data_IF_417227814005
#
_entry.id   IF_417227814005
#
_cell.length_a   1.000
_cell.length_b   1.000
_cell.length_c   1.000
_cell.angle_alpha   90.00
_cell.angle_beta   90.00
_cell.angle_gamma   90.00
#
_symmetry.space_group_name_H-M   'P 1'
#
loop_
_entity.id
_entity.type
_entity.pdbx_description
1 polymer ?
#
# COMPACT_ATOMS: atom_id res chain seq x y z
N UNK A 1 13.98 -19.91 -32.76
CA UNK A 1 15.17 -20.50 -34.08
C UNK A 1 15.99 -20.50 -34.07
N UNK A 2 16.84 -21.19 -34.40
CA UNK A 2 18.09 -21.54 -34.44
C UNK A 2 18.83 -21.91 -35.45
N UNK A 3 18.88 -21.48 -36.55
CA UNK A 3 19.92 -21.42 -37.58
C UNK A 3 21.36 -22.27 -37.49
N UNK A 4 21.59 -23.26 -37.88
CA UNK A 4 23.14 -23.94 -37.91
C UNK A 4 24.10 -22.76 -38.85
N UNK A 5 25.06 -22.64 -38.45
CA UNK A 5 26.22 -21.88 -39.18
C UNK A 5 26.82 -23.32 -38.73
N UNK A 6 27.21 -24.20 -39.46
CA UNK A 6 28.24 -24.73 -39.68
C UNK A 6 28.07 -25.57 -41.20
N UNK A 7 28.92 -25.38 -42.16
CA UNK A 7 29.74 -26.05 -43.28
C UNK A 7 30.23 -25.39 -44.79
N UNK A 8 31.26 -24.69 -44.30
CA UNK A 8 31.90 -25.20 -45.80
C UNK A 8 33.35 -25.68 -45.48
N UNK A 9 33.54 -26.54 -44.20
CA UNK A 9 35.16 -27.26 -43.73
C UNK A 9 35.10 -28.61 -44.22
N UNK A 10 34.43 -29.27 -44.33
CA UNK A 10 34.09 -29.92 -44.54
C UNK A 10 34.27 -30.57 -46.50
N UNK A 11 33.32 -30.20 -46.59
CA UNK A 11 33.49 -29.94 -48.88
C UNK A 11 35.10 -29.98 -49.51
N UNK A 12 35.77 -28.84 -48.37
CA UNK A 12 36.99 -28.43 -49.07
C UNK A 12 38.40 -29.92 -48.58
N UNK A 13 38.04 -30.68 -47.65
CA UNK A 13 38.94 -31.95 -47.93
C UNK A 13 38.58 -33.14 -48.51
N UNK A 14 37.31 -32.67 -48.80
CA UNK A 14 37.10 -34.44 -50.05
C UNK A 14 37.00 -33.70 -51.36
N UNK A 15 37.28 -32.47 -51.69
CA UNK A 15 38.14 -32.14 -52.99
C UNK A 15 39.69 -32.28 -52.84
N UNK A 16 40.05 -31.90 -52.34
CA UNK A 16 41.66 -32.44 -52.18
C UNK A 16 42.12 -33.63 -52.45
N UNK A 17 41.19 -34.67 -51.80
CA UNK A 17 41.78 -36.08 -52.09
C UNK A 17 41.42 -36.48 -53.66
N UNK A 18 39.91 -35.88 -54.07
CA UNK A 18 39.98 -36.18 -55.22
C UNK A 18 41.15 -35.67 -56.56
N UNK A 19 41.40 -34.41 -56.34
CA UNK A 19 42.39 -33.59 -57.53
C UNK A 19 43.87 -34.69 -56.86
N UNK A 20 43.99 -35.07 -55.50
CA UNK A 20 45.33 -36.33 -55.50
C UNK A 20 45.50 -36.90 -56.39
N UNK A 21 44.58 -38.12 -56.50
CA UNK A 21 44.37 -39.17 -56.85
C UNK A 21 44.48 -38.95 -58.61
N UNK A 22 44.05 -37.99 -59.06
CA UNK A 22 43.76 -37.67 -60.78
C UNK A 22 45.30 -37.03 -61.30
N UNK A 23 46.48 -36.40 -60.49
CA UNK A 23 47.45 -36.19 -61.19
C UNK A 23 48.11 -37.58 -61.09
N UNK A 24 48.25 -38.39 -60.47
CA UNK A 24 49.39 -39.57 -61.00
C UNK A 24 49.16 -40.22 -62.15
N UNK A 25 47.79 -39.66 -62.82
CA UNK A 25 47.71 -40.33 -64.19
C UNK A 25 48.26 -39.69 -65.34
N UNK A 26 48.33 -38.88 -65.34
CA UNK A 26 49.16 -38.02 -66.61
C UNK A 26 50.73 -37.83 -67.24
N UNK A 27 51.07 -38.41 -67.66
CA UNK A 27 52.23 -39.13 -68.54
C UNK A 27 52.64 -37.63 -69.58
N UNK A 28 53.46 -36.91 -69.21
CA UNK A 28 54.37 -36.08 -69.87
C UNK A 28 53.61 -35.12 -71.23
N UNK A 29 53.44 -33.72 -71.01
CA UNK A 29 53.33 -33.04 -71.78
C UNK A 29 52.74 -32.00 -71.16
N UNK A 30 51.83 -31.37 -70.41
CA UNK A 30 51.25 -30.60 -69.99
C UNK A 30 51.82 -29.67 -68.52
N UNK A 31 52.70 -30.41 -68.01
CA UNK A 31 53.60 -29.77 -67.05
C UNK A 31 53.81 -28.45 -66.89
N UNK A 32 54.35 -27.62 -67.90
CA UNK A 32 54.20 -25.81 -67.90
C UNK A 32 53.23 -25.29 -67.86
N UNK A 33 51.91 -25.70 -68.43
CA UNK A 33 50.78 -24.85 -67.91
C UNK A 33 50.17 -25.56 -66.54
N UNK A 34 50.42 -26.21 -65.88
CA UNK A 34 49.77 -26.65 -64.32
C UNK A 34 50.62 -25.53 -63.58
N UNK A 35 52.27 -25.36 -63.86
CA UNK A 35 52.86 -24.29 -63.45
C UNK A 35 52.68 -22.84 -63.52
N UNK A 36 52.31 -22.37 -64.32
CA UNK A 36 51.53 -21.00 -64.66
C UNK A 36 50.36 -21.24 -63.71
N UNK A 37 49.39 -22.12 -63.88
CA UNK A 37 47.94 -22.02 -63.19
C UNK A 37 48.31 -22.33 -61.12
N UNK A 38 49.21 -23.03 -61.14
CA UNK A 38 50.01 -22.44 -59.69
C UNK A 38 50.10 -21.31 -58.88
N UNK A 39 51.10 -20.42 -60.36
CA UNK A 39 51.38 -19.48 -59.73
C UNK A 39 50.44 -18.00 -59.52
N UNK A 40 49.32 -18.20 -59.89
CA UNK A 40 48.10 -17.35 -60.11
C UNK A 40 47.57 -17.39 -58.79
N UNK A 41 47.41 -18.94 -58.45
CA UNK A 41 46.90 -18.77 -56.78
C UNK A 41 47.39 -18.87 -55.46
N UNK A 42 48.79 -18.47 -55.68
CA UNK A 42 49.73 -17.62 -54.61
C UNK A 42 49.32 -16.09 -54.83
N UNK A 43 49.04 -15.52 -55.46
CA UNK A 43 48.59 -14.37 -55.35
C UNK A 43 47.20 -14.01 -53.95
N UNK A 44 47.07 -14.55 -53.09
CA UNK A 44 46.40 -14.01 -51.84
C UNK A 44 47.13 -13.32 -50.90
N UNK A 45 47.32 -12.01 -51.71
CA UNK A 45 48.14 -10.80 -50.84
C UNK A 45 47.08 -10.73 -49.28
N UNK A 46 47.63 -11.15 -48.02
CA UNK A 46 47.35 -10.77 -46.81
C UNK A 46 46.83 -8.85 -46.94
N UNK A 47 45.82 -8.83 -47.16
CA UNK A 47 45.16 -7.42 -46.98
C UNK A 47 45.75 -7.33 -45.59
N UNK A 48 46.27 -5.88 -45.20
CA UNK A 48 46.68 -5.35 -44.13
C UNK A 48 45.58 -5.35 -43.41
N UNK A 49 45.68 -5.64 -41.98
CA UNK A 49 44.45 -5.96 -40.89
C UNK A 49 44.49 -3.87 -41.00
N UNK A 50 42.67 -4.05 -41.68
CA UNK A 50 42.42 -2.55 -41.77
C UNK A 50 42.48 -1.78 -40.17
N UNK A 51 43.28 -1.07 -39.60
CA UNK A 51 43.24 -0.39 -38.47
C UNK A 51 42.06 0.12 -38.44
N UNK A 52 40.82 -0.40 -37.73
CA UNK A 52 39.67 0.25 -37.62
C UNK A 52 39.24 1.17 -36.81
N UNK A 53 39.39 2.38 -37.37
CA UNK A 53 39.39 4.01 -37.02
C UNK A 53 38.77 3.57 -35.87
N UNK A 54 38.88 4.85 -34.70
CA UNK A 54 38.22 4.99 -33.27
C UNK A 54 36.53 4.74 -33.07
N UNK A 55 35.99 4.11 -32.75
CA UNK A 55 34.91 3.75 -32.91
C UNK A 55 34.18 4.87 -31.84
N UNK A 56 32.85 5.49 -32.13
CA UNK A 56 32.51 6.61 -31.23
C UNK A 56 31.46 5.59 -30.12
N UNK A 57 32.17 6.09 -29.26
CA UNK A 57 31.17 5.83 -28.17
C UNK A 57 30.36 6.72 -26.74
N UNK A 58 29.22 6.26 -27.00
CA UNK A 58 28.05 7.37 -26.16
C UNK A 58 28.73 6.57 -24.54
N UNK A 59 28.75 8.13 -24.21
CA UNK A 59 29.02 8.38 -22.60
C UNK A 59 27.94 8.44 -21.58
N UNK A 60 27.44 7.44 -20.78
CA UNK A 60 26.63 7.44 -19.82
C UNK A 60 27.07 8.09 -18.39
N UNK A 61 26.34 9.11 -17.90
CA UNK A 61 26.64 9.65 -16.31
C UNK A 61 26.25 8.58 -15.41
N UNK A 62 26.99 8.64 -14.71
CA UNK A 62 27.01 7.34 -13.52
C UNK A 62 26.09 8.05 -12.42
N UNK A 63 25.35 7.83 -11.74
CA UNK A 63 24.31 7.93 -10.75
C UNK A 63 24.83 6.78 -9.77
N UNK A 64 25.45 7.68 -8.46
CA UNK A 64 24.88 7.01 -7.49
C UNK A 64 23.95 6.11 -6.74
N UNK A 65 23.97 5.45 -6.20
CA UNK A 65 23.05 4.28 -5.92
C UNK A 65 23.02 4.67 -4.17
N UNK A 66 23.18 6.01 -3.84
CA UNK A 66 23.17 6.48 -2.41
C UNK A 66 21.43 6.24 -1.80
N UNK A 67 20.43 6.10 -2.67
CA UNK A 67 19.37 6.11 -2.69
C UNK A 67 18.24 5.72 -3.82
N UNK A 68 17.67 4.44 -2.95
CA UNK A 68 16.50 3.65 -3.76
C UNK A 68 15.12 4.43 -3.67
N UNK A 69 14.61 4.62 -4.39
CA UNK A 69 12.58 4.81 -4.33
C UNK A 69 12.08 4.00 -5.13
N UNK A 70 11.38 3.73 -4.07
CA UNK A 70 10.44 2.96 -4.50
C UNK A 70 9.00 3.47 -4.25
N UNK A 71 8.39 2.80 -5.27
CA UNK A 71 6.62 3.66 -5.16
C UNK A 71 5.75 2.61 -4.87
N UNK A 72 4.49 3.11 -4.61
CA UNK A 72 3.77 2.08 -3.94
C UNK A 72 2.09 3.01 -4.18
N UNK A 73 1.30 2.62 -4.94
CA UNK A 73 -0.40 2.70 -4.78
C UNK A 73 -0.61 2.82 -3.29
N UNK A 74 -1.52 3.92 -3.14
CA UNK A 74 -2.26 3.72 -1.73
C UNK A 74 -3.43 4.59 -2.08
N UNK A 75 -4.19 4.26 -0.64
CA UNK A 75 -5.66 4.91 -0.96
C UNK A 75 -5.83 5.86 0.27
N UNK A 76 -6.49 6.89 0.13
CA UNK A 76 -6.83 7.97 1.41
C UNK A 76 -8.32 7.26 2.43
N UNK A 77 -7.50 6.72 3.33
CA UNK A 77 -8.95 6.11 4.28
C UNK A 77 -8.95 7.22 5.86
N UNK A 78 -10.33 7.05 6.22
CA UNK A 78 -10.54 7.90 7.25
C UNK A 78 -9.64 7.29 8.53
N UNK A 79 -8.91 8.61 9.56
CA UNK A 79 -8.35 7.80 10.88
C UNK A 79 -8.89 7.66 11.91
N UNK A 80 -10.58 8.10 11.82
CA UNK A 80 -11.15 8.01 12.67
C UNK A 80 -12.68 7.59 12.02
N UNK A 81 -13.26 6.13 12.02
CA UNK A 81 -14.45 5.88 11.32
C UNK A 81 -15.25 5.08 12.25
N UNK A 82 -16.45 5.27 12.80
CA UNK A 82 -17.11 4.26 13.16
C UNK A 82 -18.33 3.43 12.79
N UNK A 83 -18.66 2.45 13.08
CA UNK A 83 -20.15 1.86 12.77
C UNK A 83 -20.87 1.71 13.45
N UNK A 84 -21.89 2.58 13.39
CA UNK A 84 -23.30 3.00 14.21
C UNK A 84 -23.98 1.72 14.03
N UNK A 85 -24.36 1.32 15.43
CA UNK A 85 -25.00 0.22 15.77
C UNK A 85 -26.33 0.14 16.82
N UNK A 86 -27.23 -0.32 17.34
CA UNK A 86 -28.38 0.00 17.98
C UNK A 86 -27.88 -0.99 18.86
N UNK A 87 -28.09 -0.77 20.44
CA UNK A 87 -27.65 -1.81 21.24
C UNK A 87 -28.95 -3.10 21.63
N UNK A 88 -30.42 -2.58 20.62
CA UNK A 88 -31.38 -3.23 21.12
C UNK A 88 -31.88 -3.82 19.70
N UNK A 89 -32.93 -4.93 19.37
CA UNK A 89 -33.31 -4.99 18.34
C UNK A 89 -35.33 -4.42 18.22
N UNK A 90 -35.27 -3.85 16.74
CA UNK A 90 -36.58 -3.66 16.45
C UNK A 90 -36.38 -2.73 14.98
N UNK A 91 -37.66 -2.63 14.72
CA UNK A 91 -38.07 -2.52 13.36
C UNK A 91 -37.57 -0.81 13.01
N UNK A 92 -36.77 -0.57 12.14
CA UNK A 92 -36.32 0.76 12.03
C UNK A 92 -37.04 1.52 11.31
N UNK A 93 -37.60 2.74 12.41
CA UNK A 93 -38.97 3.10 11.65
C UNK A 93 -38.28 5.11 10.55
N UNK A 94 -37.18 5.30 11.00
CA UNK A 94 -36.77 6.64 10.32
C UNK A 94 -35.52 6.48 10.11
N UNK A 95 -35.15 6.40 9.22
CA UNK A 95 -33.30 6.99 8.96
C UNK A 95 -33.36 8.29 7.97
N UNK A 96 -32.52 9.12 9.00
CA UNK A 96 -33.06 10.62 8.86
C UNK A 96 -31.56 11.11 7.62
N UNK A 97 -30.81 10.53 7.19
CA UNK A 97 -28.87 10.65 6.61
C UNK A 97 -29.12 9.79 5.41
N UNK A 98 -28.48 10.06 4.39
CA UNK A 98 -28.14 10.23 3.43
C UNK A 98 -26.52 9.95 3.14
N UNK A 99 -26.40 8.87 2.41
CA UNK A 99 -24.66 8.93 2.03
C UNK A 99 -24.24 10.03 1.55
N UNK A 100 -23.18 10.31 2.03
CA UNK A 100 -22.03 11.42 1.83
C UNK A 100 -22.69 13.02 2.68
N UNK A 101 -23.96 12.69 3.15
CA UNK A 101 -24.68 13.96 4.06
C UNK A 101 -23.43 13.55 5.42
N UNK A 102 -23.42 15.44 5.68
CA UNK A 102 -22.66 15.64 6.54
C UNK A 102 -23.82 16.02 8.23
N UNK A 103 -23.10 15.18 9.36
CA UNK A 103 -24.05 14.92 10.37
C UNK A 103 -22.85 16.21 11.91
N UNK A 104 -24.01 16.53 12.51
CA UNK A 104 -23.18 16.78 13.47
C UNK A 104 -22.90 15.79 14.84
N UNK A 105 -22.34 15.77 15.93
CA UNK A 105 -22.02 15.31 17.05
C UNK A 105 -23.51 15.53 18.08
N UNK A 106 -23.86 13.90 18.28
CA UNK A 106 -25.75 13.79 18.82
C UNK A 106 -27.01 13.79 17.80
N UNK A 107 -26.50 14.29 16.52
CA UNK A 107 -27.66 14.28 15.84
C UNK A 107 -28.09 12.62 15.39
N UNK A 108 -29.60 12.54 15.13
CA UNK A 108 -30.20 11.68 15.33
C UNK A 108 -29.95 10.84 14.09
N UNK A 109 -29.09 9.56 13.35
CA UNK A 109 -29.08 9.36 12.50
C UNK A 109 -30.33 8.44 11.95
N UNK A 110 -30.26 7.53 13.18
CA UNK A 110 -31.78 6.69 12.64
C UNK A 110 -32.59 6.62 14.26
N UNK A 111 -33.82 5.57 13.67
CA UNK A 111 -34.54 5.73 14.77
C UNK A 111 -35.21 4.44 14.82
N UNK A 112 -35.23 3.15 15.77
CA UNK A 112 -36.13 2.29 15.75
C UNK A 112 -37.42 2.57 16.30
N UNK A 113 -38.70 1.85 16.56
CA UNK A 113 -39.96 1.77 16.60
C UNK A 113 -39.78 1.85 18.49
N UNK A 114 -40.10 2.83 18.58
CA UNK A 114 -39.88 3.65 20.55
C UNK A 114 -40.96 2.85 21.23
N UNK A 115 -42.12 2.12 20.40
CA UNK A 115 -43.36 2.07 21.51
C UNK A 115 -43.72 1.65 22.20
N UNK A 116 -43.24 0.30 22.73
CA UNK A 116 -42.63 -0.54 23.70
C UNK A 116 -41.84 -0.37 24.79
N UNK A 117 -41.33 0.69 24.29
CA UNK A 117 -40.01 1.02 25.12
C UNK A 117 -40.35 2.36 25.81
N UNK A 118 -41.34 2.82 25.15
CA UNK A 118 -42.23 3.82 25.91
C UNK A 118 -43.28 3.70 27.19
N UNK A 119 -43.86 2.79 26.85
CA UNK A 119 -44.84 1.63 27.60
C UNK A 119 -44.16 1.44 28.67
N UNK A 120 -42.91 0.73 28.75
CA UNK A 120 -42.02 0.34 29.81
C UNK A 120 -41.45 1.27 30.51
N UNK A 121 -40.89 2.70 30.14
CA UNK A 121 -40.28 4.14 30.70
C UNK A 121 -41.66 4.53 31.21
N UNK A 122 -42.92 4.66 30.58
CA UNK A 122 -43.99 5.19 31.52
C UNK A 122 -44.32 4.29 32.80
N UNK A 123 -44.05 3.21 32.36
CA UNK A 123 -44.33 2.12 34.13
C UNK A 123 -43.52 2.46 35.32
N UNK A 124 -42.47 2.62 34.15
CA UNK A 124 -41.47 2.66 35.63
C UNK A 124 -41.15 3.93 36.24
N UNK A 125 -41.43 5.01 35.48
CA UNK A 125 -42.13 6.24 35.97
C UNK A 125 -42.81 6.14 36.89
N UNK A 126 -44.35 5.91 36.47
CA UNK A 126 -45.13 5.53 37.27
C UNK A 126 -44.32 4.94 38.85
N UNK A 127 -43.80 3.76 38.70
CA UNK A 127 -43.25 3.13 39.66
C UNK A 127 -42.03 3.93 40.70
N UNK A 128 -41.70 4.67 40.07
CA UNK A 128 -39.74 5.73 40.81
C UNK A 128 -40.62 6.80 41.41
N UNK A 129 -42.31 7.32 40.71
CA UNK A 129 -42.96 8.75 41.27
C UNK A 129 -43.48 7.84 42.66
N UNK A 130 -44.04 6.79 42.48
CA UNK A 130 -45.09 6.11 43.88
C UNK A 130 -43.82 6.02 45.02
N UNK A 131 -42.79 5.09 44.87
CA UNK A 131 -41.64 4.91 45.99
C UNK A 131 -40.65 6.09 46.28
N UNK A 132 -40.87 7.05 45.34
CA UNK A 132 -40.19 8.71 45.62
C UNK A 132 -41.14 9.62 46.74
N UNK A 133 -42.90 9.10 46.54
CA UNK A 133 -43.74 9.83 47.44
C UNK A 133 -43.44 8.96 48.92
N UNK A 134 -43.31 7.91 48.78
CA UNK A 134 -43.49 6.89 50.11
C UNK A 134 -42.13 7.31 51.05
N UNK A 135 -40.77 7.24 50.25
CA UNK A 135 -39.46 7.71 50.98
C UNK A 135 -39.57 8.99 51.39
N UNK A 136 -40.39 9.97 50.63
CA UNK A 136 -40.65 11.72 51.32
C UNK A 136 -41.40 11.59 52.74
N UNK A 137 -42.65 10.61 52.54
CA UNK A 137 -43.30 10.39 53.66
C UNK A 137 -42.45 9.61 54.55
N UNK A 138 -42.11 8.83 54.54
CA UNK A 138 -41.41 8.01 55.66
C UNK A 138 -39.80 9.12 56.05
N UNK A 139 -38.94 9.20 55.62
CA UNK A 139 -38.36 10.49 55.80
C UNK A 139 -38.98 11.91 57.07
N UNK A 140 -40.00 11.91 56.76
CA UNK A 140 -40.67 12.88 57.84
C UNK A 140 -41.10 12.07 58.83
N UNK A 141 -41.55 10.54 58.55
CA UNK A 141 -42.33 9.96 59.95
C UNK A 141 -40.68 9.54 60.94
N UNK A 142 -39.61 9.14 60.42
CA UNK A 142 -38.64 9.18 60.67
C UNK A 142 -38.22 10.36 61.70
N UNK A 143 -38.13 10.94 60.88
CA UNK A 143 -37.75 12.34 62.06
C UNK A 143 -38.32 12.50 63.05
N UNK A 144 -39.98 12.23 63.06
CA UNK A 144 -40.67 12.20 64.40
C UNK A 144 -40.80 11.09 65.17
N UNK A 145 -40.02 10.15 65.05
CA UNK A 145 -39.49 8.81 65.50
C UNK A 145 -41.20 7.72 65.40
N UNK A 146 -42.24 8.25 64.48
CA UNK A 146 -43.28 7.56 64.33
C UNK A 146 -43.02 6.38 63.34
N UNK A 147 -41.47 6.04 62.85
CA UNK A 147 -41.23 4.73 61.98
C UNK A 147 -40.21 4.02 62.68
N UNK A 148 -39.79 2.76 62.58
CA UNK A 148 -38.70 2.32 63.00
C UNK A 148 -37.69 2.51 61.97
N UNK A 149 -36.45 1.86 62.03
CA UNK A 149 -34.91 2.29 61.37
C UNK A 149 -35.24 1.16 60.42
N UNK A 150 -35.31 -0.24 60.75
CA UNK A 150 -35.87 -1.36 59.68
C UNK A 150 -36.73 -0.59 58.56
N UNK A 151 -37.67 -0.17 59.25
CA UNK A 151 -38.94 0.05 58.24
C UNK A 151 -38.84 1.21 56.94
N UNK A 152 -37.78 1.96 57.55
CA UNK A 152 -37.16 3.23 56.39
C UNK A 152 -36.23 2.93 55.74
N UNK A 153 -35.12 2.08 56.28
CA UNK A 153 -34.09 0.88 55.42
C UNK A 153 -34.98 0.25 54.43
N UNK A 154 -36.22 -0.74 54.33
CA UNK A 154 -37.07 -0.91 53.58
C UNK A 154 -37.56 -0.11 52.45
N UNK A 155 -38.15 1.36 53.17
CA UNK A 155 -38.73 2.09 51.69
C UNK A 155 -37.54 2.80 51.54
N UNK A 156 -36.08 3.12 51.64
CA UNK A 156 -35.24 3.72 51.14
C UNK A 156 -34.45 2.82 50.14
N UNK A 157 -34.87 1.50 50.08
CA UNK A 157 -34.05 0.06 49.54
C UNK A 157 -35.13 0.21 48.41
N UNK A 158 -36.39 0.19 48.45
CA UNK A 158 -37.47 0.02 47.25
C UNK A 158 -37.79 1.46 46.42
N UNK A 159 -37.00 2.56 47.29
CA UNK A 159 -37.24 3.46 46.00
C UNK A 159 -36.07 3.32 45.20
N UNK A 160 -34.60 2.97 45.80
CA UNK A 160 -33.32 2.79 45.27
C UNK A 160 -33.77 1.94 43.89
N UNK A 161 -34.36 0.61 44.46
CA UNK A 161 -34.49 0.13 43.04
C UNK A 161 -35.95 0.50 42.09
N UNK A 162 -36.34 1.24 42.54
CA UNK A 162 -37.65 1.73 41.41
C UNK A 162 -36.53 3.05 40.85
N UNK A 163 -35.97 3.99 41.18
CA UNK A 163 -35.10 4.73 41.31
C UNK A 163 -34.29 4.20 39.45
N UNK A 164 -33.22 2.92 40.16
CA UNK A 164 -32.95 2.42 39.26
C UNK A 164 -33.61 2.21 37.82
N UNK A 165 -34.58 1.18 38.30
CA UNK A 165 -35.31 0.72 37.03
C UNK A 165 -35.84 1.60 35.79
N UNK A 166 -36.15 2.72 36.56
CA UNK A 166 -36.40 3.98 36.19
C UNK A 166 -35.75 4.31 35.02
N UNK A 167 -34.09 4.73 35.60
CA UNK A 167 -33.11 5.11 34.70
C UNK A 167 -32.41 4.39 33.69
N UNK A 168 -32.77 2.94 33.97
CA UNK A 168 -32.79 1.23 33.21
C UNK A 168 -33.55 2.01 31.93
N UNK A 169 -35.19 1.97 31.77
CA UNK A 169 -35.87 2.08 31.54
C UNK A 169 -35.49 3.95 30.35
N UNK A 170 -35.42 4.47 30.68
CA UNK A 170 -35.42 5.99 30.49
C UNK A 170 -33.85 6.00 29.44
N UNK A 171 -33.04 4.94 29.51
CA UNK A 171 -31.45 4.78 28.80
C UNK A 171 -32.12 4.00 27.85
N UNK A 172 -32.63 3.29 27.66
CA UNK A 172 -33.38 1.97 27.07
C UNK A 172 -34.21 2.77 25.76
N UNK A 173 -34.88 3.74 25.88
CA UNK A 173 -35.87 4.98 25.37
C UNK A 173 -35.13 5.83 24.71
N UNK A 174 -33.65 6.31 25.83
CA UNK A 174 -32.92 6.85 24.60
C UNK A 174 -31.75 6.29 23.86
N UNK A 175 -31.91 5.15 23.76
CA UNK A 175 -31.10 4.10 23.53
C UNK A 175 -32.11 3.72 21.89
N UNK A 176 -33.01 4.18 21.78
CA UNK A 176 -33.89 3.90 19.99
C UNK A 176 -33.52 4.65 19.26
N UNK A 177 -32.81 5.96 19.99
CA UNK A 177 -32.32 7.20 18.78
C UNK A 177 -30.82 6.75 18.44
N UNK A 178 -30.36 6.67 17.42
CA UNK A 178 -28.97 6.26 16.94
C UNK A 178 -28.42 8.00 16.67
N UNK A 179 -27.20 7.75 17.60
CA UNK A 179 -26.94 9.25 17.45
C UNK A 179 -25.23 9.54 16.86
N UNK A 180 -25.21 10.47 16.23
CA UNK A 180 -23.71 10.20 16.00
C UNK A 180 -22.91 10.98 17.14
N UNK A 181 -21.75 10.20 17.26
CA UNK A 181 -20.73 9.91 18.49
C UNK A 181 -19.53 11.33 18.26
N UNK A 182 -19.67 12.02 16.53
CA UNK A 182 -18.75 13.08 16.52
C UNK A 182 -19.35 13.57 15.28
N UNK A 183 -19.10 14.62 14.57
CA UNK A 183 -18.95 15.82 13.43
C UNK A 183 -18.04 14.94 12.41
N UNK A 184 -18.82 14.14 11.35
CA UNK A 184 -18.83 13.55 10.15
C UNK A 184 -19.69 13.62 8.92
N UNK A 185 -19.32 12.61 8.22
CA UNK A 185 -19.99 12.20 7.29
C UNK A 185 -20.37 10.82 7.23
N UNK A 186 -21.42 10.37 6.69
CA UNK A 186 -22.29 9.00 6.78
C UNK A 186 -21.18 8.72 5.18
N UNK A 187 -20.48 7.75 5.40
CA UNK A 187 -20.03 7.15 4.45
C UNK A 187 -20.66 5.89 3.95
N UNK A 188 -21.37 5.29 4.20
CA UNK A 188 -22.25 4.19 3.90
C UNK A 188 -23.76 3.73 4.67
N UNK A 189 -24.71 3.11 4.29
CA UNK A 189 -26.02 2.87 5.03
C UNK A 189 -25.93 1.12 4.50
N UNK A 190 -25.82 0.37 5.66
CA UNK A 190 -25.93 -0.80 5.63
C UNK A 190 -27.64 -1.40 5.61
N UNK A 191 -28.27 -0.74 5.82
CA UNK A 191 -29.58 -0.91 6.24
C UNK A 191 -30.53 -0.13 5.53
N UNK A 192 -31.80 -0.55 5.22
CA UNK A 192 -33.00 0.33 4.56
C UNK A 192 -34.14 0.80 5.55
N UNK A 193 -35.14 1.36 5.10
CA UNK A 193 -36.17 1.98 5.93
C UNK A 193 -36.91 0.49 6.37
N UNK A 194 -37.71 0.55 7.52
CA UNK A 194 -38.92 -0.70 7.98
C UNK A 194 -37.94 -1.53 8.27
N UNK A 195 -36.69 -2.00 7.70
CA UNK A 195 -36.22 -3.29 7.63
C UNK A 195 -35.79 -3.64 9.81
N UNK A 196 -35.93 -4.89 9.72
CA UNK A 196 -35.72 -5.02 11.34
C UNK A 196 -34.16 -5.37 11.83
N UNK A 197 -33.74 -4.48 12.79
CA UNK A 197 -32.19 -4.47 12.87
C UNK A 197 -32.14 -5.26 14.47
N UNK A 198 -30.55 -5.60 14.51
CA UNK A 198 -30.90 -7.12 15.75
C UNK A 198 -29.29 -5.58 16.35
N UNK A 199 -29.05 -6.01 17.60
CA UNK A 199 -28.30 -5.64 18.31
C UNK A 199 -26.71 -5.95 17.91
N UNK A 200 -26.20 -4.53 18.17
CA UNK A 200 -24.59 -4.65 17.71
C UNK A 200 -24.44 -4.82 15.63
N UNK A 201 -25.67 -5.24 15.17
CA UNK A 201 -26.06 -4.80 13.78
C UNK A 201 -25.33 -3.33 13.17
N UNK A 202 -24.38 -2.86 12.20
CA UNK A 202 -24.21 -1.76 11.77
C UNK A 202 -25.36 -1.47 11.14
N UNK A 203 -25.37 -0.11 11.59
CA UNK A 203 -26.97 0.58 10.55
C UNK A 203 -25.78 1.76 9.65
N UNK A 204 -24.96 2.69 10.27
CA UNK A 204 -24.09 2.98 9.45
C UNK A 204 -22.98 3.81 9.30
N UNK A 205 -21.85 3.64 8.39
CA UNK A 205 -20.81 4.19 9.04
C UNK A 205 -20.62 5.72 8.83
N UNK A 206 -19.99 6.70 10.14
CA UNK A 206 -19.53 7.67 10.04
C UNK A 206 -18.06 7.40 9.98
N UNK A 207 -17.41 8.63 9.40
CA UNK A 207 -16.52 9.04 9.14
C UNK A 207 -16.30 10.31 9.49
N UNK A 208 -14.67 10.97 10.58
CA UNK A 208 -14.10 12.16 10.39
C UNK A 208 -13.79 12.68 9.31
N UNK A 209 -14.15 13.23 8.41
CA UNK A 209 -13.05 14.08 7.30
C UNK A 209 -11.82 14.53 7.26
N UNK A 210 -12.11 15.71 8.99
CA UNK A 210 -10.41 16.17 9.33
C UNK A 210 -9.89 15.42 9.54
N UNK A 211 -9.84 14.25 9.97
CA UNK A 211 -8.66 12.97 10.24
C UNK A 211 -8.69 12.31 9.05
N UNK A 212 -7.83 12.44 7.70
CA UNK A 212 -7.35 11.76 7.11
C UNK A 212 -5.92 10.94 7.48
N UNK A 213 -5.83 9.37 6.85
CA UNK A 213 -4.34 8.98 6.46
C UNK A 213 -4.27 8.80 5.46
N UNK A 214 -3.28 7.91 5.09
CA UNK A 214 -3.01 7.33 3.78
C UNK A 214 -2.91 5.84 3.99
N UNK A 215 -3.52 4.59 3.14
CA UNK A 215 -3.62 3.55 3.89
C UNK A 215 -2.47 2.90 2.29
N UNK A 216 -1.44 2.29 2.34
CA UNK A 216 -1.22 1.41 1.42
C UNK A 216 -0.39 0.40 1.53
N UNK A 217 -0.10 -1.03 1.25
CA UNK A 217 0.42 -2.09 1.35
C UNK A 217 1.60 -2.58 0.40
N UNK A 218 2.78 -3.28 1.59
CA UNK A 218 3.97 -3.36 0.88
C UNK A 218 4.37 -5.34 1.18
N UNK A 219 4.76 -5.34 0.61
CA UNK A 219 5.66 -6.70 0.77
C UNK A 219 6.22 -7.06 2.10
N UNK A 220 6.14 -8.20 2.56
CA UNK A 220 6.54 -8.50 3.64
C UNK A 220 8.66 -8.16 4.38
N UNK A 221 9.08 -8.58 2.57
CA UNK A 221 10.25 -8.76 2.13
C UNK A 221 10.93 -6.88 2.32
N UNK A 222 9.87 -6.00 2.38
CA UNK A 222 10.08 -4.46 2.16
C UNK A 222 10.14 -3.99 3.63
N UNK A 223 9.35 -4.75 4.11
CA UNK A 223 9.10 -4.44 5.88
C UNK A 223 10.17 -3.28 6.51
N UNK A 224 11.39 -3.50 6.04
CA UNK A 224 12.87 -2.54 6.53
C UNK A 224 12.87 -1.42 6.02
N UNK A 225 11.64 -1.40 4.68
CA UNK A 225 11.84 -0.06 3.97
C UNK A 225 10.98 1.35 4.76
N UNK A 226 10.38 0.91 5.50
CA UNK A 226 9.21 1.75 6.77
C UNK A 226 9.64 1.47 8.12
N UNK A 227 10.73 0.73 8.52
CA UNK A 227 11.20 0.51 9.88
C UNK A 227 12.79 1.57 9.69
N UNK A 228 13.30 1.99 8.74
CA UNK A 228 14.70 2.36 8.63
C UNK A 228 14.26 3.99 8.07
N UNK A 229 14.85 5.05 8.86
CA UNK A 229 15.01 6.37 8.21
C UNK A 229 14.93 6.90 6.69
N UNK A 230 13.79 6.69 6.16
CA UNK A 230 13.26 6.72 4.95
C UNK A 230 12.65 8.38 5.17
N UNK A 231 12.68 8.95 4.04
CA UNK A 231 11.68 10.35 3.30
C UNK A 231 10.62 9.67 2.55
N UNK A 232 9.42 9.35 3.03
CA UNK A 232 8.29 9.01 2.57
C UNK A 232 7.50 10.42 2.30
N UNK A 233 7.36 10.51 0.81
CA UNK A 233 6.20 11.46 0.24
C UNK A 233 4.63 10.47 -0.26
N UNK A 234 3.74 11.53 -0.16
CA UNK A 234 2.82 11.29 -0.76
C UNK A 234 2.16 12.29 -2.17
N UNK A 235 2.20 11.32 -3.20
CA UNK A 235 1.70 11.98 -4.40
C UNK A 235 -0.40 11.78 -4.64
N UNK A 236 -0.52 12.64 -4.33
CA UNK A 236 -2.01 12.30 -4.94
C UNK A 236 -2.37 12.66 -6.62
N UNK A 237 -3.34 11.14 -7.01
CA UNK A 237 -3.77 11.18 -8.27
C UNK A 237 -4.30 12.79 -8.52
N UNK A 238 -5.29 13.45 -8.02
CA UNK A 238 -5.87 14.64 -8.10
C UNK A 238 -4.86 15.95 -8.30
N UNK A 239 -3.40 15.35 -7.52
CA UNK A 239 -2.42 16.54 -7.73
C UNK A 239 -1.33 16.40 -7.85
N UNK A 240 -0.95 15.98 -9.47
CA UNK A 240 -0.07 15.31 -10.02
C UNK A 240 1.33 16.33 -9.84
N UNK A 241 2.51 15.73 -9.45
CA UNK A 241 3.82 16.61 -9.74
C UNK A 241 3.82 17.52 -8.38
N UNK A 242 2.77 17.41 -7.11
CA UNK A 242 2.88 17.63 -5.61
C UNK A 242 3.14 16.60 -4.77
N UNK A 243 4.34 16.66 -4.07
CA UNK A 243 4.49 15.72 -3.31
C UNK A 243 4.81 16.21 -2.25
N UNK A 244 3.87 15.46 -1.27
CA UNK A 244 3.63 15.64 0.26
C UNK A 244 4.49 14.89 1.36
N UNK A 245 5.07 15.68 2.08
CA UNK A 245 6.16 14.96 3.15
C UNK A 245 5.00 14.07 4.08
N UNK A 246 5.12 12.71 4.34
CA UNK A 246 4.76 12.36 5.33
C UNK A 246 4.97 11.22 6.43
N UNK A 247 4.37 10.68 7.38
CA UNK A 247 5.56 9.61 8.55
C UNK A 247 4.64 8.59 8.65
N UNK A 248 5.22 7.55 8.96
CA UNK A 248 4.45 6.24 9.15
C UNK A 248 3.62 6.57 10.38
N UNK A 249 2.80 6.46 10.83
CA UNK A 249 1.78 6.67 11.91
C UNK A 249 1.67 4.99 12.62
N UNK A 250 1.35 4.03 11.56
CA UNK A 250 1.34 2.41 12.24
C UNK A 250 1.67 1.71 10.95
N UNK A 251 2.15 0.06 11.29
CA UNK A 251 1.88 -0.76 10.13
C UNK A 251 1.67 -1.81 11.25
N UNK A 252 0.79 -2.95 10.52
CA UNK A 252 0.35 -4.02 11.06
C UNK A 252 1.29 -5.22 10.48
N UNK A 253 1.83 -5.86 11.63
CA UNK A 253 2.65 -7.06 11.45
C UNK A 253 2.57 -7.90 11.23
N UNK A 254 1.27 -8.30 11.46
CA UNK A 254 0.38 -9.40 11.05
C UNK A 254 -0.61 -8.73 9.79
N UNK A 255 -0.07 -9.42 8.47
CA UNK A 255 -0.98 -9.22 7.53
C UNK A 255 -2.19 -10.30 7.92
N UNK A 256 -3.64 -9.49 7.84
CA UNK A 256 -4.88 -10.58 7.79
C UNK A 256 -5.33 -11.19 6.62
N UNK A 257 -4.79 -11.00 5.77
CA UNK A 257 -4.73 -11.80 4.33
C UNK A 257 -4.27 -12.20 3.36
N UNK A 258 -2.92 -12.36 3.63
CA UNK A 258 -1.72 -12.72 2.97
C UNK A 258 -1.13 -11.61 2.19
N UNK A 259 -1.98 -10.97 1.75
CA UNK A 259 -1.51 -9.79 0.53
C UNK A 259 -0.36 -9.19 1.04
N UNK A 260 0.22 -8.53 2.04
CA UNK A 260 1.24 -7.64 2.47
C UNK A 260 1.04 -7.40 3.65
N UNK A 261 2.03 -6.29 4.48
CA UNK A 261 2.29 -5.56 5.22
C UNK A 261 0.89 -4.35 5.03
N UNK A 262 -0.13 -3.85 5.65
CA UNK A 262 -0.30 -2.42 5.35
C UNK A 262 -0.17 -1.52 6.12
N UNK A 263 0.04 -0.68 5.88
CA UNK A 263 0.87 0.82 6.47
C UNK A 263 0.30 1.92 6.63
N UNK A 264 0.22 2.58 7.42
CA UNK A 264 -0.56 3.79 7.12
C UNK A 264 0.26 5.44 7.56
N UNK A 265 -0.17 5.90 6.89
CA UNK A 265 0.93 7.08 6.89
C UNK A 265 -0.44 8.35 7.62
N UNK A 266 0.80 9.49 8.32
CA UNK A 266 -0.44 10.63 8.12
C UNK A 266 0.48 11.78 7.35
N UNK A 267 0.07 12.84 6.89
CA UNK A 267 0.60 13.91 6.18
C UNK A 267 1.29 14.55 7.35
N UNK A 268 2.33 14.96 6.96
CA UNK A 268 3.45 16.02 8.14
C UNK A 268 3.79 16.63 7.30
N UNK A 269 3.20 17.23 6.46
CA UNK A 269 3.39 19.00 5.46
C UNK A 269 2.69 19.91 5.68
N UNK A 270 3.73 21.33 6.09
CA UNK A 270 3.54 22.24 6.95
C UNK A 270 2.30 22.96 5.31
N UNK A 271 2.40 22.58 3.53
CA UNK A 271 1.84 23.19 2.67
C UNK A 271 0.64 22.46 2.55
N UNK A 272 0.81 21.27 3.51
CA UNK A 272 -0.77 20.22 3.08
C UNK A 272 -1.65 21.17 3.81
N UNK A 273 -3.04 21.55 3.46
CA UNK A 273 -4.31 22.32 3.85
C UNK A 273 -5.33 21.10 3.39
N UNK A 274 -6.33 20.89 4.11
CA UNK A 274 -7.37 20.32 3.28
C UNK A 274 -8.67 21.21 3.02
N UNK A 275 -8.23 22.13 3.18
CA UNK A 275 -8.97 23.52 3.01
C UNK A 275 -8.61 23.62 1.25
N UNK A 276 -7.30 23.56 1.16
CA UNK A 276 -6.72 24.03 -0.12
C UNK A 276 -6.58 23.22 -1.12
N UNK A 277 -6.41 21.72 -0.67
CA UNK A 277 -6.20 20.36 -1.31
C UNK A 277 -7.53 19.92 -1.07
N UNK A 278 -8.68 19.83 -1.99
CA UNK A 278 -10.15 18.92 -1.55
C UNK A 278 -9.66 17.15 -1.99
N UNK A 279 -8.79 16.86 -0.82
CA UNK A 279 -8.63 15.27 -0.76
C UNK A 279 -9.93 14.31 0.01
N UNK A 280 -10.06 13.71 -0.41
CA UNK A 280 -11.46 12.52 0.53
C UNK A 280 -10.80 11.27 0.63
N UNK A 281 -11.80 10.51 1.44
CA UNK A 281 -11.67 9.71 1.60
C UNK A 281 -12.18 8.78 0.28
N UNK A 282 -10.86 8.08 -0.13
CA UNK A 282 -11.16 7.16 -1.33
C UNK A 282 -10.20 7.57 -2.83
N UNK A 283 -9.59 9.06 -1.87
CA UNK A 283 -9.15 9.23 -3.17
C UNK A 283 -7.69 8.44 -3.31
N UNK A 284 -7.38 8.05 -4.41
CA UNK A 284 -5.78 7.53 -5.11
C UNK A 284 -4.95 8.26 -4.77
N UNK A 285 -3.37 7.81 -4.22
CA UNK A 285 -2.49 8.17 -4.19
C UNK A 285 -1.19 7.39 -4.56
N UNK A 286 0.06 8.14 -4.52
CA UNK A 286 1.09 7.12 -4.84
C UNK A 286 2.24 7.63 -3.57
N UNK A 287 2.28 6.60 -3.21
CA UNK A 287 3.46 6.67 -2.29
C UNK A 287 4.76 6.66 -2.23
N UNK A 288 5.47 7.51 -2.31
CA UNK A 288 7.31 7.37 -2.84
C UNK A 288 8.07 6.96 -1.29
N UNK A 289 8.71 5.98 -1.27
CA UNK A 289 9.80 6.08 -0.18
C UNK A 289 11.19 6.16 -0.57
N UNK A 290 12.03 7.05 -0.24
CA UNK A 290 13.60 7.06 -0.32
C UNK A 290 14.15 7.00 0.73
N UNK A 291 14.55 5.68 0.34
CA UNK A 291 15.69 4.43 0.95
C UNK A 291 17.03 5.14 1.40
N UNK A 292 17.59 5.75 2.09
CA UNK A 292 18.96 5.51 2.00
C UNK A 292 19.46 4.41 2.38
N UNK A 293 20.50 3.67 1.07
CA UNK A 293 21.35 2.71 1.58
C UNK A 293 22.37 2.46 2.18
N UNK A 294 22.39 2.23 3.57
CA UNK A 294 23.92 2.34 3.77
C UNK A 294 24.53 1.30 3.94
N UNK A 295 23.99 0.04 3.08
CA UNK A 295 24.69 -0.72 2.59
C UNK A 295 25.72 -0.80 1.06
N UNK A 296 24.84 0.25 0.21
CA UNK A 296 25.74 0.55 -1.02
C UNK A 296 25.76 2.09 -1.04
N UNK A 297 26.67 2.35 0.07
CA UNK A 297 27.28 3.77 0.67
C UNK A 297 28.26 4.11 -0.61
N UNK A 298 28.98 3.25 -1.49
CA UNK A 298 29.21 3.57 -2.90
C UNK A 298 29.32 2.74 -4.30
N UNK A 299 27.48 2.48 -4.30
CA UNK A 299 27.44 1.72 -5.18
C UNK A 299 27.25 2.64 -6.56
N UNK A 300 27.51 2.94 -7.47
CA UNK A 300 27.11 3.48 -8.85
C UNK A 300 26.28 2.54 -9.82
N UNK A 301 25.65 3.58 -9.94
CA UNK A 301 24.66 2.33 -11.41
C UNK A 301 24.69 2.71 -12.61
N UNK A 302 24.80 2.39 -13.65
CA UNK A 302 24.89 2.13 -15.08
C UNK A 302 24.09 1.49 -15.98
N UNK A 303 23.57 2.49 -16.37
CA UNK A 303 22.62 1.97 -17.86
C UNK A 303 22.85 0.28 -18.04
N UNK A 304 22.00 -0.80 -18.40
CA UNK A 304 22.24 -2.13 -18.76
C UNK A 304 22.60 -2.14 -20.34
N UNK A 305 22.85 -0.93 -20.87
CA UNK A 305 23.27 -1.14 -22.13
C UNK A 305 25.24 -0.57 -22.11
N UNK A 306 25.69 -0.03 -21.31
CA UNK A 306 26.83 -0.23 -20.80
C UNK A 306 27.71 -1.34 -20.13
N UNK A 307 26.58 -2.49 -19.67
CA UNK A 307 27.38 -3.67 -19.62
C UNK A 307 27.43 -4.48 -20.41
N UNK A 308 28.94 -4.87 -21.08
CA UNK A 308 29.17 -6.05 -22.10
C UNK A 308 29.54 -7.27 -21.05
N UNK A 309 28.70 -8.11 -21.10
CA UNK A 309 28.82 -9.77 -21.32
C UNK A 309 29.93 -10.28 -21.89
N UNK A 310 30.23 -10.77 -21.36
CA UNK A 310 31.66 -11.42 -21.81
C UNK A 310 31.70 -13.57 -21.53
N UNK A 311 30.44 -13.75 -22.76
CA UNK A 311 30.27 -15.57 -22.54
C UNK A 311 31.32 -16.10 -22.34
N UNK A 312 32.53 -16.07 -22.59
CA UNK A 312 33.70 -16.80 -22.81
C UNK A 312 34.65 -16.93 -21.39
N UNK A 313 34.13 -15.80 -20.66
CA UNK A 313 34.79 -15.78 -19.14
C UNK A 313 33.84 -15.65 -18.17
N UNK A 314 32.16 -15.49 -18.41
CA UNK A 314 31.13 -15.70 -17.34
C UNK A 314 31.36 -13.96 -16.85
N UNK A 315 31.73 -12.92 -17.16
CA UNK A 315 32.01 -11.91 -16.80
C UNK A 315 30.84 -10.77 -16.72
N UNK A 316 30.93 -9.57 -16.07
CA UNK A 316 30.19 -8.33 -16.46
C UNK A 316 31.30 -7.86 -16.79
N UNK A 317 31.46 -6.64 -17.60
CA UNK A 317 32.30 -5.65 -18.17
C UNK A 317 31.87 -4.21 -17.92
N UNK A 318 32.47 -3.11 -17.47
CA UNK A 318 32.56 -1.71 -18.23
C UNK A 318 33.31 -1.24 -18.43
N UNK A 319 32.80 -0.53 -19.64
CA UNK A 319 33.87 0.17 -20.07
C UNK A 319 34.29 1.74 -19.83
N UNK A 320 35.41 2.13 -19.05
CA UNK A 320 35.34 3.48 -18.46
C UNK A 320 36.15 4.77 -19.10
N UNK A 321 35.42 5.56 -19.29
CA UNK A 321 36.00 6.50 -20.52
C UNK A 321 37.29 7.49 -19.70
N UNK A 322 38.54 7.40 -20.18
CA UNK A 322 39.51 8.51 -19.37
C UNK A 322 40.14 9.97 -20.06
N UNK A 323 39.27 10.99 -19.68
CA UNK A 323 38.91 12.12 -20.52
C UNK A 323 40.75 12.48 -21.02
N UNK A 324 41.91 12.06 -20.02
CA UNK A 324 42.95 12.75 -20.25
C UNK A 324 44.05 11.91 -21.67
N UNK A 325 43.57 10.83 -21.63
CA UNK A 325 44.06 9.46 -23.26
C UNK A 325 43.06 9.57 -24.01
N UNK A 326 41.53 10.28 -23.30
CA UNK A 326 40.41 9.85 -24.86
C UNK A 326 40.20 8.68 -25.35
N UNK A 327 40.51 7.81 -24.43
CA UNK A 327 40.16 6.16 -24.57
C UNK A 327 39.69 5.78 -23.83
N UNK A 328 38.54 4.55 -24.23
CA UNK A 328 38.07 3.72 -23.07
C UNK A 328 38.62 2.46 -22.58
N UNK A 329 38.76 2.51 -21.33
CA UNK A 329 39.89 1.57 -20.57
C UNK A 329 38.81 0.55 -19.73
N UNK A 330 38.87 -0.80 -20.06
CA UNK A 330 38.34 -1.41 -19.20
C UNK A 330 38.41 -1.60 -17.69
N UNK A 331 37.35 -1.82 -17.00
CA UNK A 331 36.88 -1.67 -15.68
C UNK A 331 36.86 -3.40 -15.17
N UNK A 332 37.27 -3.62 -14.49
CA UNK A 332 37.04 -5.18 -14.27
C UNK A 332 36.64 -4.64 -12.71
N UNK A 333 35.17 -5.35 -12.26
CA UNK A 333 34.84 -5.61 -11.32
C UNK A 333 35.63 -6.37 -10.37
N UNK A 334 35.70 -5.70 -9.44
CA UNK A 334 35.84 -6.54 -8.06
C UNK A 334 34.56 -6.53 -7.47
N UNK A 335 34.18 -7.80 -7.43
CA UNK A 335 33.30 -7.97 -6.38
C UNK A 335 33.48 -8.09 -5.25
N UNK A 336 33.80 -6.84 -4.15
CA UNK A 336 34.08 -7.15 -2.49
C UNK A 336 32.52 -7.53 -2.28
N UNK A 337 32.57 -8.57 -1.85
CA UNK A 337 32.01 -9.64 -0.68
C UNK A 337 30.34 -9.84 -1.07
N UNK A 338 30.01 -11.36 -0.34
CA UNK A 338 29.00 -11.47 -0.59
C UNK A 338 28.27 -10.92 0.73
#
# INVERSE_FOLDING_TARGET
DALPICTPLIIMRTLQRKLIVKINSMKGKNLSIMAMIAAVFCSCGQQPAQERGPRPVKLAEVTSLSRIEKSYSGVVSPDQFSDLAFKMSGPLVAMNVLEGQRVKKGQVVAEIDPTDYKLDYDAKRASFQKAASQMQRAEKLLAKNAISMQEFETTQASYTNAKSAFEDAQNTLNDTKLRAPFDGFIQKKYVENYQRVQPGQGVVCLINPAKLQVEFTIPETNISYVTSPSTIYVEFDAYKGKLFQAKVKEYVEASPDGAGVPVFLYIDDPEFDLKKYKVSVGFSCRVIANIENDVVKEGITVPLSAVVFDNTLNSKKVFVYNPSTQKVERSEERRVGK
#
